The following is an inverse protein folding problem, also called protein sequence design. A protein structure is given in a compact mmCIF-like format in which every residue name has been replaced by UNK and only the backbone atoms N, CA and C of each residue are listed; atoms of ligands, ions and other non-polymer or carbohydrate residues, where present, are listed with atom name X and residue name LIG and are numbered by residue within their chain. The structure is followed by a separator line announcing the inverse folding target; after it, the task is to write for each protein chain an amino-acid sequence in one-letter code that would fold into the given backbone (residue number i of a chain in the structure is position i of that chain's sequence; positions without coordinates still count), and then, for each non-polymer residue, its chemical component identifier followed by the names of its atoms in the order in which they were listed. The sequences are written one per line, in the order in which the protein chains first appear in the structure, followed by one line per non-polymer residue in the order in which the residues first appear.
data_IF_427140256128
#
_entry.id   IF_427140256128
#
_cell.length_a   1.000
_cell.length_b   1.000
_cell.length_c   1.000
_cell.angle_alpha   90.00
_cell.angle_beta   90.00
_cell.angle_gamma   90.00
#
_symmetry.space_group_name_H-M   'P 1'
#
loop_
_entity.id
_entity.type
_entity.pdbx_description
1 polymer ?
#
# COMPACT_ATOMS: atom_id res chain seq x y z
N UNK A 1 16.10 -0.04 -0.74
CA UNK A 1 15.07 -0.81 0.47
C UNK A 1 13.79 -0.80 -0.49
N UNK A 2 12.88 -1.04 -0.10
CA UNK A 2 11.37 -1.09 -0.38
C UNK A 2 10.62 -0.71 0.39
N UNK A 3 9.39 0.05 0.35
CA UNK A 3 8.59 0.75 1.55
C UNK A 3 6.87 0.60 0.85
N UNK A 4 6.02 0.16 1.82
CA UNK A 4 4.71 0.13 1.12
C UNK A 4 4.02 1.09 2.07
N UNK A 5 3.49 2.24 1.63
CA UNK A 5 2.79 3.32 1.76
C UNK A 5 1.52 2.77 1.96
N UNK A 6 0.58 2.66 3.15
CA UNK A 6 -0.28 2.49 3.42
C UNK A 6 -1.24 3.44 3.43
N UNK A 7 -2.34 3.85 2.84
CA UNK A 7 -3.42 4.96 2.82
C UNK A 7 -4.42 4.57 3.77
N UNK A 8 -5.08 4.69 5.33
CA UNK A 8 -6.26 4.47 5.78
C UNK A 8 -7.38 4.73 5.47
N UNK A 9 -8.05 3.92 5.57
CA UNK A 9 -9.66 4.10 5.00
C UNK A 9 -10.28 5.36 6.18
N UNK A 10 -10.95 5.82 5.29
CA UNK A 10 -12.22 7.04 5.90
C UNK A 10 -13.50 6.36 5.92
N UNK A 11 -14.36 7.08 6.74
CA UNK A 11 -15.48 7.10 6.86
C UNK A 11 -16.46 6.83 5.34
N UNK A 12 -16.14 8.43 4.49
CA UNK A 12 -16.05 8.86 3.35
C UNK A 12 -15.68 7.89 2.14
N UNK A 13 -14.49 7.21 2.05
CA UNK A 13 -13.84 6.41 1.43
C UNK A 13 -14.61 5.13 1.15
N UNK A 14 -14.89 4.42 2.61
CA UNK A 14 -15.70 3.62 3.30
C UNK A 14 -16.98 3.31 2.45
N UNK A 15 -17.37 4.47 2.52
CA UNK A 15 -18.72 5.06 2.19
C UNK A 15 -18.68 4.99 0.25
N UNK A 16 -17.78 5.11 -0.07
CA UNK A 16 -17.51 4.75 -2.10
C UNK A 16 -17.53 6.80 -2.35
N UNK A 17 -17.73 7.47 -1.35
CA UNK A 17 -17.21 8.88 -2.08
C UNK A 17 -16.31 9.22 -2.25
N UNK A 18 -16.22 9.31 -3.19
CA UNK A 18 -14.45 10.04 -4.00
C UNK A 18 -14.22 11.38 -3.69
N UNK A 19 -12.72 11.66 -4.06
CA UNK A 19 -12.16 12.45 -3.55
C UNK A 19 -12.49 13.91 -3.90
N UNK A 20 -12.43 15.22 -3.95
CA UNK A 20 -12.41 16.10 -4.99
C UNK A 20 -11.53 16.22 -6.14
N UNK A 21 -11.63 16.06 -7.28
CA UNK A 21 -11.13 16.35 -8.92
C UNK A 21 -9.05 17.36 -8.01
N UNK A 22 -9.92 18.90 -7.37
CA UNK A 22 -8.53 18.81 -6.96
C UNK A 22 -7.77 18.26 -5.78
N UNK A 23 -7.97 17.63 -5.37
CA UNK A 23 -7.23 16.60 -4.47
C UNK A 23 -6.38 15.42 -5.50
N UNK A 24 -7.32 14.61 -6.13
CA UNK A 24 -6.92 13.70 -6.84
C UNK A 24 -5.83 14.29 -7.78
N UNK A 25 -6.30 15.47 -8.12
CA UNK A 25 -4.62 16.32 -9.19
C UNK A 25 -3.43 16.56 -8.39
N UNK A 26 -3.63 16.55 -7.16
CA UNK A 26 -2.37 17.57 -6.43
C UNK A 26 -1.75 15.90 -5.96
N UNK A 27 -2.57 14.98 -6.07
CA UNK A 27 -2.05 13.15 -5.54
C UNK A 27 -1.15 13.04 -6.90
N UNK A 28 -1.79 13.42 -7.95
CA UNK A 28 -0.76 12.73 -9.07
C UNK A 28 0.45 13.69 -9.18
N UNK A 29 0.31 15.10 -9.38
CA UNK A 29 1.63 15.64 -9.35
C UNK A 29 2.73 15.35 -8.50
N UNK A 30 2.03 14.97 -7.25
CA UNK A 30 3.19 14.28 -5.99
C UNK A 30 3.38 12.82 -6.54
N UNK A 31 2.93 11.81 -7.35
CA UNK A 31 3.10 10.96 -7.70
C UNK A 31 4.09 10.86 -9.38
N UNK A 32 4.02 11.99 -10.04
CA UNK A 32 4.43 12.70 -10.94
C UNK A 32 5.94 12.79 -10.88
N UNK A 33 6.10 13.72 -9.45
CA UNK A 33 7.19 13.55 -8.74
C UNK A 33 8.22 13.20 -8.13
N UNK A 34 7.78 11.80 -8.04
CA UNK A 34 8.09 10.61 -7.07
C UNK A 34 8.47 9.76 -8.21
N UNK A 35 7.69 9.66 -9.51
CA UNK A 35 8.42 8.94 -10.22
C UNK A 35 9.64 9.94 -11.08
N UNK A 36 9.92 11.34 -11.61
CA UNK A 36 10.84 12.07 -11.71
C UNK A 36 11.82 11.26 -10.85
N UNK A 37 11.48 11.49 -9.44
CA UNK A 37 13.14 11.37 -8.57
C UNK A 37 13.10 9.73 -8.13
N UNK A 38 12.74 9.30 -9.38
CA UNK A 38 12.81 7.33 -8.98
C UNK A 38 12.55 7.05 -7.79
N UNK A 39 11.62 7.37 -7.14
CA UNK A 39 10.98 6.66 -6.03
C UNK A 39 9.86 5.82 -5.85
N UNK A 40 8.87 5.90 -7.00
CA UNK A 40 7.62 5.56 -7.26
C UNK A 40 7.92 4.38 -7.68
N UNK A 41 7.61 3.34 -7.88
CA UNK A 41 7.74 1.64 -8.19
C UNK A 41 6.02 1.02 -8.43
N UNK A 42 4.71 1.65 -7.53
CA UNK A 42 3.60 1.18 -8.30
C UNK A 42 2.51 2.13 -7.49
N UNK A 43 1.45 2.61 -7.15
CA UNK A 43 0.21 3.18 -6.28
C UNK A 43 -1.12 2.58 -6.95
N UNK A 44 -2.34 2.54 -6.21
CA UNK A 44 -3.39 2.30 -6.37
C UNK A 44 -4.36 2.83 -5.10
N UNK A 45 -5.47 2.68 -5.29
CA UNK A 45 -6.77 3.00 -4.96
C UNK A 45 -7.32 1.52 -4.59
N UNK A 46 -7.99 1.91 -3.88
CA UNK A 46 -8.94 0.37 -3.13
C UNK A 46 -10.50 0.75 -3.26
N UNK A 47 -11.06 -0.21 -3.53
CA UNK A 47 -12.92 0.00 -3.20
C UNK A 47 -13.19 -0.29 -1.90
N UNK A 48 -14.04 0.65 -1.78
CA UNK A 48 -14.47 0.25 -0.17
C UNK A 48 -14.62 -1.59 0.13
N UNK A 49 -14.42 -1.74 1.30
CA UNK A 49 -15.02 -2.76 2.18
C UNK A 49 -15.83 -3.87 1.36
N UNK A 50 -16.69 -2.97 1.17
CA UNK A 50 -17.74 -4.00 0.73
C UNK A 50 -18.21 -4.54 -0.23
N UNK A 51 -17.22 -4.11 -1.28
CA UNK A 51 -16.93 -5.21 -2.01
C UNK A 51 -15.48 -6.03 -1.96
N UNK A 52 -15.02 -5.85 -0.96
CA UNK A 52 -14.30 -7.13 -0.78
C UNK A 52 -14.84 -8.12 0.42
N UNK A 53 -13.56 -9.36 0.05
CA UNK A 53 -13.89 -10.21 0.99
C UNK A 53 -12.80 -10.89 1.80
N UNK A 54 -12.87 -11.11 2.82
CA UNK A 54 -12.19 -12.02 3.81
C UNK A 54 -12.43 -13.41 4.06
N UNK A 55 -10.79 -14.28 3.87
CA UNK A 55 -10.50 -15.55 3.92
C UNK A 55 -10.14 -16.11 5.12
N UNK A 56 -10.67 -16.74 6.15
CA UNK A 56 -10.43 -17.06 7.41
C UNK A 56 -9.33 -18.55 7.25
N UNK A 57 -8.10 -18.61 7.35
CA UNK A 57 -7.81 -20.00 7.05
C UNK A 57 -7.31 -20.47 8.83
N UNK A 58 -7.91 -22.16 8.95
CA UNK A 58 -7.93 -22.25 10.54
C UNK A 58 -8.18 -23.92 10.12
N UNK A 59 -6.80 -24.19 10.30
CA UNK A 59 -6.75 -25.89 9.89
C UNK A 59 -6.64 -25.93 8.65
N UNK A 60 -7.67 -27.23 8.03
CA UNK A 60 -8.03 -27.07 6.70
C UNK A 60 -9.46 -26.05 6.40
N UNK A 61 -9.84 -25.46 7.10
CA UNK A 61 -11.38 -24.61 6.91
C UNK A 61 -10.71 -23.72 6.65
N UNK A 62 -11.79 -23.25 5.43
CA UNK A 62 -11.50 -22.15 4.61
C UNK A 62 -12.72 -21.11 4.63
N UNK A 63 -12.76 -20.21 5.60
CA UNK A 63 -14.15 -19.31 5.55
C UNK A 63 -13.88 -18.31 4.93
N UNK A 64 -14.89 -17.93 4.51
CA UNK A 64 -15.27 -16.69 3.51
C UNK A 64 -15.93 -15.98 3.91
N UNK A 65 -15.77 -14.17 4.17
CA UNK A 65 -16.68 -13.55 4.74
C UNK A 65 -16.82 -12.33 3.77
N UNK A 66 -17.86 -12.02 3.38
CA UNK A 66 -18.52 -10.86 2.48
C UNK A 66 -18.05 -9.15 3.75
N UNK A 67 -17.65 -8.33 2.76
CA UNK A 67 -17.85 -6.79 3.26
C UNK A 67 -18.41 -6.65 3.53
N UNK A 68 -19.17 -5.26 3.78
CA UNK A 68 -18.24 -4.42 4.63
C UNK A 68 -17.51 -4.93 6.15
N UNK A 69 -16.14 -4.24 6.30
CA UNK A 69 -15.54 -4.51 7.65
C UNK A 69 -15.99 -3.59 8.84
N UNK A 70 -16.21 -3.76 9.88
CA UNK A 70 -16.44 -2.67 10.92
C UNK A 70 -15.24 -1.62 10.95
N UNK A 71 -14.19 -2.42 11.32
CA UNK A 71 -13.02 -1.71 11.94
C UNK A 71 -12.34 -0.60 10.97
N UNK A 72 -12.83 0.56 10.89
CA UNK A 72 -12.60 1.45 9.66
C UNK A 72 -10.76 1.79 9.92
N UNK A 73 -10.79 1.70 10.94
CA UNK A 73 -9.59 2.36 11.46
C UNK A 73 -8.10 1.17 10.69
N UNK A 74 -8.68 0.22 10.72
CA UNK A 74 -7.48 -1.10 10.44
C UNK A 74 -7.65 -0.93 9.12
N UNK A 75 -9.15 -0.37 8.38
CA UNK A 75 -8.56 -0.38 7.18
C UNK A 75 -7.80 0.30 6.08
N UNK A 76 -7.75 -0.51 4.93
CA UNK A 76 -6.95 0.46 3.73
C UNK A 76 -7.53 1.03 2.52
N UNK A 77 -7.39 2.61 2.43
CA UNK A 77 -8.06 3.13 0.91
C UNK A 77 -7.11 3.03 0.00
N UNK A 78 -6.06 2.59 0.12
CA UNK A 78 -4.77 3.06 -0.85
C UNK A 78 -3.22 2.43 -0.49
N UNK A 79 -2.62 2.45 -1.52
CA UNK A 79 -1.51 2.75 -0.80
C UNK A 79 -0.44 2.80 -1.91
N UNK A 80 0.75 3.09 -1.93
CA UNK A 80 2.20 3.47 -2.35
C UNK A 80 3.29 1.97 -2.55
N UNK A 81 3.79 1.76 -3.29
CA UNK A 81 4.99 1.06 -3.40
C UNK A 81 6.38 2.09 -3.34
N UNK A 82 6.98 2.31 -2.47
CA UNK A 82 8.08 3.13 -3.02
C UNK A 82 9.61 2.56 -2.75
N UNK A 83 10.70 3.19 -3.37
CA UNK A 83 12.11 2.44 -2.96
C UNK A 83 12.91 3.69 -2.67
N UNK A 84 13.33 4.12 -1.49
CA UNK A 84 14.29 5.02 -0.38
C UNK A 84 15.12 4.32 0.15
N UNK A 85 16.34 4.85 0.43
CA UNK A 85 17.49 4.88 1.30
C UNK A 85 17.48 4.92 2.73
N UNK A 86 16.22 5.26 2.96
CA UNK A 86 16.10 5.06 4.37
C UNK A 86 14.43 5.54 4.80
N UNK A 87 13.73 4.82 5.94
CA UNK A 87 12.58 5.57 6.58
C UNK A 87 11.94 6.55 6.40
N UNK A 88 13.16 7.43 6.69
CA UNK A 88 13.05 9.03 6.82
C UNK A 88 12.84 10.19 5.56
N UNK A 89 13.47 9.18 4.62
CA UNK A 89 13.35 9.90 3.33
C UNK A 89 11.66 9.91 2.67
N UNK A 90 11.27 8.24 3.17
CA UNK A 90 9.81 8.00 2.72
C UNK A 90 9.18 8.65 3.32
N UNK A 91 9.25 9.04 4.63
CA UNK A 91 8.59 10.13 5.87
C UNK A 91 8.21 11.43 4.69
N UNK A 92 9.16 12.17 4.97
CA UNK A 92 9.60 13.32 3.68
C UNK A 92 8.71 13.29 2.97
N UNK A 93 9.09 12.48 1.80
CA UNK A 93 7.76 12.17 0.99
C UNK A 93 6.38 12.28 1.41
N UNK A 94 6.07 11.39 1.99
CA UNK A 94 4.34 11.64 2.87
C UNK A 94 4.33 12.64 3.60
N UNK A 95 4.93 13.53 3.98
CA UNK A 95 4.53 14.83 4.27
C UNK A 95 3.94 15.80 3.59
N UNK A 96 4.56 15.44 2.41
CA UNK A 96 3.63 15.79 0.83
C UNK A 96 2.18 15.76 0.50
N UNK A 97 1.70 14.65 1.23
CA UNK A 97 0.25 14.42 1.13
C UNK A 97 -0.60 14.85 0.90
N UNK A 98 -1.43 15.38 -0.41
CA UNK A 98 -2.22 16.44 0.03
C UNK A 98 -3.39 16.17 0.77
N UNK A 99 -4.10 16.97 1.91
CA UNK A 99 -4.83 16.64 2.91
C UNK A 99 -6.19 17.14 2.48
N UNK A 100 -7.34 16.52 2.49
CA UNK A 100 -8.63 16.91 2.35
C UNK A 100 -9.34 17.39 3.98
N UNK A 101 -10.18 18.32 4.17
CA UNK A 101 -10.73 18.65 4.95
C UNK A 101 -10.93 18.11 6.11
N UNK A 102 -10.73 16.53 5.72
CA UNK A 102 -10.50 15.55 7.05
C UNK A 102 -9.36 14.52 7.28
N UNK A 103 -8.95 14.76 8.22
CA UNK A 103 -7.61 14.19 9.08
C UNK A 103 -7.32 13.32 8.17
N UNK A 104 -6.39 12.60 7.90
CA UNK A 104 -6.09 10.93 7.38
C UNK A 104 -4.99 10.54 8.52
N UNK A 105 -4.62 9.47 7.64
CA UNK A 105 -3.34 8.57 8.70
C UNK A 105 -2.66 7.84 7.50
N UNK A 106 -1.40 7.58 7.03
CA UNK A 106 -0.76 7.00 6.22
C UNK A 106 0.45 5.76 7.68
N UNK A 107 0.24 4.66 7.16
CA UNK A 107 1.17 3.94 7.76
C UNK A 107 2.47 3.39 6.71
N UNK A 108 3.68 3.30 7.15
CA UNK A 108 4.62 3.40 6.22
C UNK A 108 5.29 2.07 7.23
N UNK A 109 5.37 1.04 5.93
CA UNK A 109 6.15 -0.67 6.67
C UNK A 109 6.94 -0.87 5.41
N UNK A 110 8.16 -1.54 5.75
CA UNK A 110 9.45 -1.71 5.22
C UNK A 110 9.23 -2.82 4.46
N UNK A 111 9.25 -3.31 3.37
CA UNK A 111 9.39 -4.88 2.65
C UNK A 111 10.39 -5.46 3.24
N UNK A 112 10.03 -6.64 3.51
CA UNK A 112 11.24 -7.46 3.81
C UNK A 112 11.67 -8.01 2.48
N UNK A 113 12.86 -8.15 2.90
CA UNK A 113 13.93 -8.68 1.55
C UNK A 113 14.66 -10.37 1.81
N UNK A 114 14.32 -11.05 1.22
CA UNK A 114 14.73 -12.51 1.39
C UNK A 114 16.58 -12.39 2.39
N UNK A 115 17.03 -11.60 1.90
CA UNK A 115 18.43 -11.57 2.20
C UNK A 115 17.94 -11.38 3.72
N UNK A 116 17.27 -10.41 3.85
CA UNK A 116 17.16 -10.19 5.71
C UNK A 116 16.89 -11.79 6.50
N UNK A 117 17.02 -12.53 5.54
CA UNK A 117 16.19 -13.83 6.66
C UNK A 117 17.58 -14.52 5.73
N UNK A 118 18.10 -15.75 7.22
CA UNK A 118 18.70 -16.94 6.83
C UNK A 118 18.33 -18.27 5.68
N UNK A 119 18.18 -18.03 4.47
CA UNK A 119 17.42 -19.18 3.53
C UNK A 119 18.72 -20.28 3.00
N UNK A 120 17.86 -21.11 2.83
CA UNK A 120 18.82 -21.93 1.80
C UNK A 120 18.93 -21.47 0.55
N UNK A 121 20.32 -22.41 -0.27
CA UNK A 121 20.33 -21.92 -1.57
C UNK A 121 19.30 -21.56 -2.79
N UNK A 122 18.55 -23.47 -2.40
CA UNK A 122 17.36 -23.01 -3.31
C UNK A 122 15.94 -21.98 -3.45
N UNK A 123 16.10 -21.65 -1.84
CA UNK A 123 14.91 -20.59 -1.30
C UNK A 123 15.53 -19.01 -2.46
N UNK A 124 16.55 -19.46 -1.84
CA UNK A 124 17.16 -18.07 -2.12
C UNK A 124 16.81 -17.44 -4.03
N UNK A 125 17.18 -18.94 -5.14
CA UNK A 125 17.32 -19.32 -6.35
C UNK A 125 15.84 -18.65 -6.49
N UNK A 126 15.02 -19.50 -5.99
CA UNK A 126 13.56 -19.13 -6.43
C UNK A 126 12.99 -18.08 -6.14
N UNK A 127 13.54 -17.40 -5.22
CA UNK A 127 12.77 -15.70 -5.07
C UNK A 127 13.83 -15.15 -6.02
N UNK A 128 14.95 -15.03 -6.31
CA UNK A 128 15.42 -14.40 -7.53
C UNK A 128 14.86 -14.62 -8.73
N UNK A 129 14.71 -16.00 -8.99
CA UNK A 129 13.87 -16.00 -10.02
C UNK A 129 12.09 -15.08 -10.39
N UNK A 130 11.46 -15.47 -9.36
CA UNK A 130 10.29 -14.83 -9.27
C UNK A 130 10.18 -13.74 -9.07
N UNK A 131 11.57 -12.98 -8.91
CA UNK A 131 11.24 -11.60 -8.67
C UNK A 131 11.42 -11.02 -9.98
N UNK A 132 12.27 -11.82 -10.88
CA UNK A 132 12.74 -11.15 -12.63
C UNK A 132 11.12 -11.31 -13.15
N UNK A 133 10.33 -12.70 -13.07
CA UNK A 133 9.38 -12.88 -13.30
C UNK A 133 8.30 -11.77 -13.29
N UNK A 134 8.27 -11.30 -11.75
CA UNK A 134 7.05 -10.69 -11.44
C UNK A 134 7.45 -8.84 -12.23
N UNK A 135 8.75 -8.47 -11.97
CA UNK A 135 9.24 -7.31 -12.32
C UNK A 135 9.00 -7.25 -14.17
N UNK A 136 8.34 -7.36 -14.65
CA UNK A 136 8.64 -7.02 -16.29
C UNK A 136 8.64 -5.55 -16.19
#
# INVERSE_FOLDING_TARGET
MKFLVLVKATKDSEAGKYPEEKLIMETMRLNEEMVKAGVLLDAGGLWPSSQGKRIRLEGETREITDGPFTETKELIGGYWMVQAKSMDEVVEWMKRFPLDKNSGELEIRRLIDVGDFAVGEEANAMHERLEKQVRR
#
